data_IF_041009438931
#
_entry.id   IF_041009438931
#
_cell.length_a   1.000
_cell.length_b   1.000
_cell.length_c   1.000
_cell.angle_alpha   90.00
_cell.angle_beta   90.00
_cell.angle_gamma   90.00
#
_symmetry.space_group_name_H-M   'P 1'
#
loop_
_entity.id
_entity.type
_entity.pdbx_description
1 polymer ?
#
# COMPACT_ATOMS: atom_id res chain seq x y z
N UNK A 1 -28.60 8.54 -1.04
CA UNK A 1 -27.79 9.00 -0.52
C UNK A 1 -26.74 7.72 -0.08
N UNK A 2 -25.66 7.67 -0.50
CA UNK A 2 -24.64 6.57 0.18
C UNK A 2 -24.62 7.01 1.48
N UNK A 3 -24.42 6.21 2.58
CA UNK A 3 -23.82 6.18 3.79
C UNK A 3 -22.38 6.66 3.61
N UNK A 4 -21.52 6.84 3.95
CA UNK A 4 -20.21 7.47 4.41
C UNK A 4 -19.97 6.36 5.23
N UNK A 5 -19.46 5.74 4.47
CA UNK A 5 -18.73 3.76 5.60
C UNK A 5 -17.64 5.11 6.35
N UNK A 6 -17.84 4.63 7.59
CA UNK A 6 -17.17 4.92 8.73
C UNK A 6 -15.20 4.47 8.34
N UNK A 7 -14.23 5.37 8.35
CA UNK A 7 -12.90 5.36 8.53
C UNK A 7 -12.47 4.15 9.28
N UNK A 8 -11.93 3.18 8.41
CA UNK A 8 -10.92 1.97 8.94
C UNK A 8 -9.59 2.73 9.34
N UNK A 9 -9.17 1.55 10.77
CA UNK A 9 -7.86 2.37 11.17
C UNK A 9 -6.63 1.03 10.59
N UNK A 10 -5.91 1.27 10.50
CA UNK A 10 -4.95 0.00 10.39
C UNK A 10 -3.58 0.39 10.83
N UNK A 11 -2.87 -0.64 11.18
CA UNK A 11 -1.13 -0.41 11.53
C UNK A 11 -0.72 -1.65 10.97
N UNK A 12 0.64 -1.59 10.47
CA UNK A 12 1.61 -1.99 9.81
C UNK A 12 2.00 -3.50 10.88
N UNK A 13 1.97 -4.84 10.15
CA UNK A 13 1.74 -6.15 10.83
C UNK A 13 3.70 -6.72 10.23
N UNK A 14 3.86 -6.37 8.68
CA UNK A 14 5.39 -6.47 8.65
C UNK A 14 5.26 -6.43 7.15
N UNK A 15 6.93 -5.78 7.42
CA UNK A 15 7.02 -6.41 5.49
C UNK A 15 7.33 -7.69 5.19
N UNK A 16 6.35 -7.31 4.00
CA UNK A 16 6.28 -8.43 2.72
C UNK A 16 7.90 -8.06 1.60
N UNK A 17 7.93 -7.51 1.45
CA UNK A 17 9.02 -7.09 0.70
C UNK A 17 9.21 -5.42 0.75
N UNK A 18 10.77 -5.96 0.92
CA UNK A 18 11.45 -4.48 0.53
C UNK A 18 12.85 -4.50 -0.56
N UNK A 19 13.01 -3.36 -0.90
CA UNK A 19 14.35 -3.10 -2.05
C UNK A 19 15.27 -2.25 -1.62
N UNK A 20 15.82 -2.54 -0.27
CA UNK A 20 16.40 -1.88 1.09
C UNK A 20 18.12 -2.06 0.89
N UNK A 21 18.56 -2.83 -0.52
CA UNK A 21 19.69 -3.47 -1.18
C UNK A 21 19.45 -2.74 -2.93
N UNK A 22 19.00 -2.07 -2.89
CA UNK A 22 19.11 -1.28 -4.55
C UNK A 22 17.79 -1.83 -5.34
N UNK A 23 18.50 -0.95 -6.85
CA UNK A 23 17.31 -1.63 -7.78
C UNK A 23 17.47 -2.85 -8.54
N UNK A 24 16.52 -4.14 -8.41
CA UNK A 24 16.72 -4.97 -9.26
C UNK A 24 15.37 -5.29 -10.44
N UNK A 25 16.04 -4.95 -11.53
CA UNK A 25 14.88 -5.63 -12.48
C UNK A 25 13.42 -6.25 -12.54
N UNK A 26 13.79 -6.70 -12.06
CA UNK A 26 12.62 -7.22 -10.64
C UNK A 26 11.40 -6.77 -10.65
N UNK A 27 11.75 -6.01 -10.36
CA UNK A 27 11.00 -4.88 -9.59
C UNK A 27 10.70 -3.46 -10.26
N UNK A 28 11.77 -3.40 -11.39
CA UNK A 28 11.52 -2.25 -12.25
C UNK A 28 10.25 -2.03 -13.50
N UNK A 29 10.21 -1.10 -13.74
CA UNK A 29 9.45 -0.44 -14.80
C UNK A 29 8.32 -0.48 -14.80
N UNK A 30 7.58 0.51 -14.37
CA UNK A 30 5.94 0.88 -14.20
C UNK A 30 6.30 1.83 -15.28
N UNK A 31 7.03 2.25 -16.49
CA UNK A 31 7.00 2.81 -17.62
C UNK A 31 5.66 3.45 -16.97
N UNK A 32 5.28 5.03 -17.19
CA UNK A 32 3.88 5.57 -17.04
C UNK A 32 2.53 5.42 -18.38
N UNK A 33 3.77 4.84 -19.26
CA UNK A 33 2.78 4.45 -20.68
C UNK A 33 2.93 3.14 -20.44
N UNK A 34 3.24 1.74 -19.97
CA UNK A 34 3.23 0.38 -20.00
C UNK A 34 2.77 -0.41 -18.96
N UNK A 35 1.29 -0.85 -18.90
CA UNK A 35 0.68 -0.81 -17.49
C UNK A 35 1.43 -2.15 -17.81
N UNK A 36 2.31 -2.64 -16.46
CA UNK A 36 3.12 -3.64 -16.30
C UNK A 36 2.93 -4.32 -14.59
N UNK A 37 1.52 -4.58 -14.08
CA UNK A 37 1.11 -5.00 -12.77
C UNK A 37 1.78 -6.04 -12.23
N UNK A 38 2.49 -5.46 -10.79
CA UNK A 38 3.12 -6.15 -10.06
C UNK A 38 2.11 -7.42 -9.23
N UNK A 39 2.51 -8.85 -9.65
CA UNK A 39 1.86 -9.58 -8.54
C UNK A 39 2.94 -10.56 -8.09
N UNK A 40 1.97 -10.97 -7.09
CA UNK A 40 2.58 -11.87 -5.75
C UNK A 40 1.50 -12.61 -4.71
N UNK A 41 1.93 -13.75 -4.32
CA UNK A 41 0.73 -14.43 -3.74
C UNK A 41 0.26 -13.87 -2.43
N UNK A 42 -0.63 -14.07 -2.19
CA UNK A 42 -1.11 -13.27 -0.29
C UNK A 42 -0.37 -14.35 0.35
N UNK A 43 0.66 -14.05 1.36
CA UNK A 43 1.34 -14.75 2.31
C UNK A 43 -0.22 -15.40 3.46
N UNK A 44 -1.06 -14.57 3.02
CA UNK A 44 -1.92 -14.92 4.45
C UNK A 44 -2.78 -16.41 3.82
N UNK A 45 -2.95 -16.26 2.59
CA UNK A 45 -4.37 -17.20 2.12
C UNK A 45 -3.17 -18.21 1.63
N UNK A 46 -2.50 -17.69 0.93
CA UNK A 46 -1.68 -18.71 -0.36
C UNK A 46 -2.33 -18.78 -1.18
N UNK A 47 -3.34 -18.89 -1.34
CA UNK A 47 -4.77 -18.76 -2.67
C UNK A 47 -4.93 -18.47 -3.41
N UNK A 48 -4.90 -16.63 -3.24
CA UNK A 48 -4.24 -15.59 -4.26
C UNK A 48 -3.62 -15.19 -4.72
N UNK A 49 -3.62 -14.52 -6.00
CA UNK A 49 -2.49 -13.27 -6.22
C UNK A 49 -3.06 -12.12 -6.02
N UNK A 50 -2.73 -11.01 -5.48
CA UNK A 50 -2.16 -9.59 -5.16
C UNK A 50 -1.77 -9.00 -6.18
N UNK A 51 -2.48 -8.24 -7.04
CA UNK A 51 -1.95 -7.48 -7.97
C UNK A 51 -2.16 -6.15 -7.57
N UNK A 52 -1.05 -5.46 -7.82
CA UNK A 52 -0.22 -3.83 -7.78
C UNK A 52 0.37 -3.35 -8.84
N UNK A 53 -0.46 -2.17 -9.06
CA UNK A 53 -0.32 -1.45 -10.28
C UNK A 53 -0.07 0.10 -9.99
N UNK A 54 0.49 0.71 -10.66
CA UNK A 54 0.75 2.43 -10.32
C UNK A 54 -0.11 3.68 -11.06
N UNK A 55 -1.80 3.15 -10.98
CA UNK A 55 -2.64 3.60 -11.46
C UNK A 55 -3.06 4.13 -10.08
N UNK A 56 -3.77 5.62 -10.30
CA UNK A 56 -4.09 6.56 -8.68
C UNK A 56 -3.75 6.23 -7.23
N UNK A 57 -2.18 6.80 -7.76
CA UNK A 57 -1.11 6.67 -6.45
C UNK A 57 -1.41 7.53 -5.66
N UNK A 58 -1.30 7.70 -4.14
CA UNK A 58 -1.84 8.46 -3.67
C UNK A 58 -0.47 9.37 -2.88
N UNK A 59 -0.27 10.65 -2.62
CA UNK A 59 1.05 11.11 -2.47
C UNK A 59 1.28 10.78 -0.75
N UNK A 60 2.10 10.58 -0.08
CA UNK A 60 2.45 10.67 1.33
C UNK A 60 2.11 11.72 1.92
N UNK A 61 0.72 12.24 2.47
CA UNK A 61 0.82 13.47 3.08
C UNK A 61 1.28 13.57 4.43
N UNK A 62 2.01 14.26 4.84
CA UNK A 62 2.32 14.34 6.11
C UNK A 62 1.60 14.65 7.66
N UNK A 63 0.86 13.62 7.84
CA UNK A 63 0.18 13.50 9.11
C UNK A 63 -0.25 12.19 8.83
N UNK A 64 -1.74 11.59 8.05
CA UNK A 64 -2.59 10.37 7.90
C UNK A 64 -2.33 10.38 6.77
N UNK A 65 -2.03 9.00 6.05
CA UNK A 65 -2.36 8.51 4.81
C UNK A 65 -3.90 8.10 4.76
N UNK A 66 -4.78 8.74 3.83
CA UNK A 66 -6.15 8.02 3.58
C UNK A 66 -6.13 7.45 2.46
N UNK A 67 -6.01 6.58 2.61
CA UNK A 67 -6.71 5.81 1.02
C UNK A 67 -8.16 5.55 1.08
N UNK A 68 -8.42 5.80 -0.46
CA UNK A 68 -9.68 5.30 -1.39
C UNK A 68 -8.74 3.95 -2.05
N UNK A 69 -9.45 3.09 -0.98
CA UNK A 69 -9.28 1.64 -1.95
C UNK A 69 -10.17 1.17 -2.72
N UNK A 70 -10.33 0.11 -3.73
CA UNK A 70 -11.51 -0.53 -4.26
C UNK A 70 -12.75 -0.37 -3.48
N UNK A 71 -12.57 -0.59 -2.22
CA UNK A 71 -13.69 -0.57 -1.04
C UNK A 71 -14.48 0.77 -0.48
N UNK A 72 -15.47 1.09 -0.71
CA UNK A 72 -16.22 2.34 -0.62
C UNK A 72 -15.65 2.83 0.79
N UNK A 73 -14.48 2.32 1.93
CA UNK A 73 -14.31 2.70 3.20
C UNK A 73 -12.45 2.89 2.73
N UNK A 74 -12.52 4.46 3.62
CA UNK A 74 -11.36 5.11 3.74
C UNK A 74 -10.61 4.12 4.79
N UNK A 75 -9.31 4.14 4.16
CA UNK A 75 -8.25 2.84 5.13
C UNK A 75 -7.09 4.21 5.97
N UNK A 76 -7.07 4.32 6.87
CA UNK A 76 -6.31 5.06 7.48
C UNK A 76 -4.83 4.23 8.12
N UNK A 77 -3.73 4.90 7.76
CA UNK A 77 -2.50 4.39 8.68
C UNK A 77 -1.64 5.42 8.74
N UNK A 78 -1.37 5.32 10.09
CA UNK A 78 -0.22 6.22 10.51
C UNK A 78 0.89 6.61 9.99
N UNK A 79 1.50 8.02 9.77
CA UNK A 79 2.47 7.77 8.71
C UNK A 79 3.68 7.04 9.28
N UNK A 80 3.62 7.37 10.40
CA UNK A 80 4.99 6.63 11.40
C UNK A 80 5.38 5.32 11.59
N UNK A 81 4.10 4.88 11.44
CA UNK A 81 4.22 3.25 11.12
C UNK A 81 5.02 2.88 10.19
N UNK A 82 4.51 3.58 9.26
CA UNK A 82 4.97 2.98 7.43
C UNK A 82 6.34 3.31 7.68
N UNK A 83 6.99 4.76 8.60
CA UNK A 83 7.96 5.26 8.57
C UNK A 83 9.56 3.82 9.12
N UNK A 84 8.51 3.49 10.21
CA UNK A 84 9.32 2.82 10.67
C UNK A 84 9.67 1.07 9.98
N UNK A 85 8.84 1.04 9.35
CA UNK A 85 9.16 0.15 8.27
C UNK A 85 9.67 0.16 7.26
N UNK A 86 10.40 1.67 7.04
CA UNK A 86 11.05 1.75 5.33
C UNK A 86 10.18 1.77 4.25
N UNK A 87 8.51 2.23 4.73
CA UNK A 87 7.81 2.26 3.46
C UNK A 87 7.69 3.42 3.10
N UNK A 88 7.94 4.43 3.29
CA UNK A 88 8.10 5.54 2.90
C UNK A 88 8.74 5.61 1.27
N UNK A 89 8.06 5.72 0.15
CA UNK A 89 8.61 5.98 -1.20
C UNK A 89 7.72 7.47 -1.36
N UNK A 90 8.12 7.58 -3.02
CA UNK A 90 7.69 9.14 -3.28
C UNK A 90 5.95 9.26 -3.57
N UNK A 91 5.26 7.89 -4.10
CA UNK A 91 3.69 7.46 -3.72
C UNK A 91 3.89 6.35 -3.60
N UNK A 92 2.47 6.05 -3.50
CA UNK A 92 2.07 4.86 -2.40
C UNK A 92 0.28 4.55 -3.06
N UNK A 93 -0.26 3.39 -2.26
CA UNK A 93 -1.17 2.83 -2.68
C UNK A 93 -1.37 1.87 -1.82
N UNK A 94 -2.88 1.48 -1.48
CA UNK A 94 -3.43 0.11 -1.08
C UNK A 94 -4.13 -0.94 -1.43
N UNK A 95 -3.99 -1.70 -1.54
CA UNK A 95 -4.25 -2.67 -2.04
C UNK A 95 -5.05 -4.32 -1.26
N UNK A 96 -5.92 -4.87 -1.59
CA UNK A 96 -5.93 -6.25 -1.01
C UNK A 96 -6.28 -7.51 -1.48
N UNK A 97 -6.38 -8.74 -0.95
CA UNK A 97 -6.27 -9.75 -1.34
C UNK A 97 -8.11 -9.88 -1.69
N UNK A 98 -8.28 -10.33 -2.77
CA UNK A 98 -9.68 -10.36 -3.11
C UNK A 98 -10.28 -11.64 -2.63
N UNK A 99 -9.18 -12.91 -2.04
CA UNK A 99 -9.85 -13.96 -1.42
C UNK A 99 -10.11 -13.72 0.44
N UNK A 100 -9.23 -13.18 1.17
CA UNK A 100 -9.24 -13.57 2.64
C UNK A 100 -9.14 -11.85 2.70
N UNK A 101 -9.45 -10.69 2.08
CA UNK A 101 -9.32 -9.47 2.43
C UNK A 101 -8.10 -8.83 3.44
N UNK A 102 -6.92 -9.76 3.14
CA UNK A 102 -6.09 -9.01 3.73
C UNK A 102 -5.64 -7.83 2.84
N UNK A 103 -4.81 -6.84 3.72
CA UNK A 103 -4.79 -5.30 3.40
C UNK A 103 -3.04 -4.95 3.16
N UNK A 104 -3.04 -4.44 1.97
CA UNK A 104 -1.23 -4.14 1.25
C UNK A 104 -0.95 -2.84 1.52
N UNK A 105 -0.22 -2.28 1.88
CA UNK A 105 0.70 -1.22 1.59
C UNK A 105 2.02 -1.23 0.55
N UNK A 106 1.61 -0.30 -0.11
CA UNK A 106 2.57 -0.28 -1.30
C UNK A 106 2.71 1.34 -1.99
N UNK A 107 4.55 1.24 -1.43
CA UNK A 107 5.70 2.24 -1.47
C UNK A 107 5.76 2.10 -2.69
N UNK A 108 5.88 3.35 -3.71
CA UNK A 108 6.84 3.55 -4.80
C UNK A 108 7.72 4.43 -4.94
N UNK A 109 8.81 3.99 -5.22
CA UNK A 109 10.30 5.05 -5.38
C UNK A 109 10.35 5.74 -6.61
N UNK A 110 10.72 6.94 -6.79
CA UNK A 110 11.10 7.59 -8.51
C UNK A 110 12.65 7.82 -8.41
N UNK A 111 12.67 7.37 -9.74
CA UNK A 111 13.82 7.52 -10.04
C UNK A 111 13.86 8.16 -11.30
N UNK A 112 14.48 9.35 -11.71
CA UNK A 112 15.50 10.13 -12.89
C UNK A 112 16.89 9.60 -12.95
N UNK A 113 16.73 8.46 -14.07
CA UNK A 113 17.79 8.88 -14.73
C UNK A 113 18.08 7.75 -15.72
N UNK A 114 17.40 7.90 -17.12
CA UNK A 114 17.38 7.11 -18.32
C UNK A 114 17.40 7.41 -19.40
N UNK A 115 18.00 8.39 -20.24
CA UNK A 115 17.62 9.00 -21.86
C UNK A 115 16.36 9.80 -21.40
N UNK A 116 15.67 10.40 -20.28
CA UNK A 116 14.56 11.39 -20.41
C UNK A 116 13.04 10.79 -20.07
N UNK A 117 13.43 9.84 -19.10
CA UNK A 117 11.83 8.87 -19.07
C UNK A 117 11.84 8.56 -17.70
N UNK A 118 10.61 9.14 -17.14
CA UNK A 118 10.38 9.02 -15.11
C UNK A 118 10.03 7.44 -15.55
N UNK A 119 10.82 7.19 -14.43
CA UNK A 119 10.70 5.45 -14.03
C UNK A 119 10.28 5.79 -12.39
N UNK A 120 8.67 4.95 -12.72
CA UNK A 120 8.12 4.55 -10.96
C UNK A 120 8.96 3.06 -10.59
N UNK A 121 8.86 2.85 -9.64
CA UNK A 121 9.43 1.67 -8.92
C UNK A 121 8.50 1.16 -8.02
N UNK A 122 8.69 -0.44 -7.36
CA UNK A 122 8.31 -0.44 -6.73
C UNK A 122 9.24 -0.85 -5.34
N UNK A 123 9.06 -0.26 -4.73
CA UNK A 123 9.52 0.20 -3.56
C UNK A 123 9.62 -1.08 -1.82
N UNK A 124 8.67 -0.71 -1.37
CA UNK A 124 7.84 -1.60 -0.29
C UNK A 124 6.71 -2.00 -0.67
N UNK A 125 6.47 -3.61 0.04
CA UNK A 125 5.10 -3.55 0.30
C UNK A 125 5.09 -4.15 1.92
N UNK A 126 4.23 -3.58 3.00
CA UNK A 126 3.52 -4.11 4.18
C UNK A 126 2.35 -4.54 4.36
N UNK A 127 2.22 -5.76 4.89
CA UNK A 127 1.09 -6.01 5.22
C UNK A 127 0.49 -5.39 6.59
N UNK A 128 -0.61 -5.07 5.92
CA UNK A 128 -1.66 -4.29 6.75
C UNK A 128 -2.51 -5.32 8.08
N UNK A 129 -2.95 -4.77 9.09
CA UNK A 129 -3.99 -5.37 9.90
C UNK A 129 -4.44 -4.17 11.01
N UNK A 130 -5.69 -4.39 10.65
CA UNK A 130 -7.09 -3.44 11.24
C UNK A 130 -7.02 -3.27 12.42
N UNK A 131 -7.04 -2.24 13.11
CA UNK A 131 -6.60 -1.90 14.51
C UNK A 131 -8.31 -2.24 15.33
N UNK A 132 -7.99 -3.04 15.63
CA UNK A 132 -9.58 -3.58 16.77
C UNK A 132 -9.84 -1.90 17.73
N UNK A 133 -10.87 -1.45 17.45
CA UNK A 133 -11.72 0.27 18.22
C UNK A 133 -11.69 -1.12 19.86
N UNK A 134 -11.58 -0.72 20.38
CA UNK A 134 -11.61 -1.01 22.01
C UNK A 134 -13.03 -0.24 22.00
N UNK A 135 -14.01 -0.92 21.69
CA UNK A 135 -15.32 -0.16 21.75
C UNK A 135 -15.22 -0.38 23.74
N UNK A 136 -14.81 0.21 23.95
CA UNK A 136 -15.03 0.81 25.86
C UNK A 136 -16.48 0.98 25.71
N UNK A 137 -17.36 0.03 25.73
CA UNK A 137 -18.89 0.04 27.00
C UNK A 137 -18.62 0.24 27.63
N UNK A 138 -18.63 1.96 28.41
CA UNK A 138 -18.88 2.60 29.36
C UNK A 138 -20.44 2.30 29.42
N UNK A 139 -20.87 1.41 29.65
CA UNK A 139 -21.70 1.63 30.72
C UNK A 139 -22.15 2.02 32.23
N UNK A 140 -22.77 3.55 31.73
CA UNK A 140 -23.40 3.98 32.91
C UNK A 140 -24.73 4.38 32.79
#
# INVERSE_FOLDING_TARGET
MKQDKEPREYRVKEVVLSNDKGWTNKYTILDHITETPYKFKCIVCNDATVEINHYDLGNVGNKTCTYQSNTDTPVIIATNDIRNHNGIGFCSKVTCCNNCNTYYYASFGYTEPNNGRDVIFLDTILRLEEKKTNSTHSSN
#
